data_IF_794651615286
#
_entry.id   IF_794651615286
#
_cell.length_a   1.000
_cell.length_b   1.000
_cell.length_c   1.000
_cell.angle_alpha   90.00
_cell.angle_beta   90.00
_cell.angle_gamma   90.00
#
_symmetry.space_group_name_H-M   'P 1'
#
loop_
_entity.id
_entity.type
_entity.pdbx_description
1 polymer ?
#
# COMPACT_ATOMS: atom_id res chain seq x y z
N UNK A 1 -9.64 -8.20 9.82
CA UNK A 1 -9.23 -10.15 10.05
C UNK A 1 -7.98 -10.39 9.83
N UNK A 2 -7.49 -11.17 10.23
CA UNK A 2 -6.10 -11.73 9.69
C UNK A 2 -5.77 -12.69 8.85
N UNK A 3 -4.86 -12.23 7.69
CA UNK A 3 -4.95 -13.21 6.84
C UNK A 3 -4.66 -14.57 7.01
N UNK A 4 -3.67 -15.16 8.24
CA UNK A 4 -3.37 -16.21 8.89
C UNK A 4 -4.90 -16.99 9.15
N UNK A 5 -5.89 -15.81 9.68
CA UNK A 5 -7.08 -16.59 10.08
C UNK A 5 -7.84 -16.75 8.71
N UNK A 6 -8.00 -16.70 7.55
CA UNK A 6 -8.59 -16.34 6.04
C UNK A 6 -7.79 -17.73 5.70
N UNK A 7 -6.60 -18.16 5.73
CA UNK A 7 -6.03 -19.11 5.27
C UNK A 7 -5.95 -20.12 5.92
N UNK A 8 -6.57 -20.23 7.30
CA UNK A 8 -6.73 -21.47 8.50
C UNK A 8 -8.16 -22.04 7.99
N UNK A 9 -9.13 -20.95 7.45
CA UNK A 9 -10.29 -21.30 7.57
C UNK A 9 -10.86 -21.78 6.05
N UNK A 10 -10.13 -21.11 5.35
CA UNK A 10 -9.74 -21.81 3.51
C UNK A 10 -10.10 -23.00 3.54
N UNK A 11 -8.62 -23.78 4.20
CA UNK A 11 -8.21 -24.84 4.48
C UNK A 11 -8.99 -25.86 4.88
N UNK A 12 -9.70 -25.66 6.12
CA UNK A 12 -10.06 -26.45 7.13
C UNK A 12 -12.29 -26.45 6.25
N UNK A 13 -12.14 -25.57 5.05
CA UNK A 13 -13.56 -25.36 4.42
C UNK A 13 -12.95 -26.54 3.03
N UNK A 14 -11.69 -26.27 2.38
CA UNK A 14 -11.22 -27.42 1.96
C UNK A 14 -10.90 -28.54 2.38
N UNK A 15 -10.75 -29.47 3.19
CA UNK A 15 -10.54 -30.45 3.81
C UNK A 15 -11.98 -30.92 4.13
N UNK A 16 -13.42 -29.96 4.31
CA UNK A 16 -14.51 -30.85 4.53
C UNK A 16 -14.99 -31.39 3.30
N UNK A 17 -14.50 -30.18 2.33
CA UNK A 17 -15.38 -30.78 0.75
C UNK A 17 -14.35 -31.47 -0.02
N UNK A 18 -13.48 -32.81 0.67
CA UNK A 18 -13.17 -33.67 -0.10
C UNK A 18 -13.73 -34.55 0.53
N UNK A 19 -14.48 -34.70 1.79
CA UNK A 19 -15.61 -35.54 1.58
C UNK A 19 -17.27 -36.11 1.38
N UNK A 20 -16.94 -34.92 0.13
CA UNK A 20 -18.35 -34.86 -0.91
C UNK A 20 -18.12 -35.54 -2.08
N UNK A 21 -19.69 -35.68 -2.92
CA UNK A 21 -19.03 -35.97 -4.20
C UNK A 21 -18.77 -35.55 -5.44
N UNK A 22 -17.73 -36.07 -5.66
CA UNK A 22 -16.71 -35.65 -6.73
C UNK A 22 -17.19 -34.15 -7.92
N UNK A 23 -18.19 -33.99 -7.88
CA UNK A 23 -18.88 -33.43 -8.75
C UNK A 23 -19.51 -31.84 -8.15
N UNK A 24 -19.67 -31.92 -6.89
CA UNK A 24 -19.58 -30.62 -6.49
C UNK A 24 -18.57 -30.35 -5.91
N UNK A 25 -17.39 -30.98 -5.35
CA UNK A 25 -16.39 -30.65 -4.98
C UNK A 25 -15.35 -30.40 -5.86
N UNK A 26 -15.37 -30.15 -6.82
CA UNK A 26 -14.61 -29.50 -8.34
C UNK A 26 -15.19 -28.32 -8.55
N UNK A 27 -16.20 -27.73 -8.16
CA UNK A 27 -16.68 -26.53 -8.19
C UNK A 27 -16.51 -25.73 -7.57
N UNK A 28 -16.46 -26.24 -6.02
CA UNK A 28 -16.11 -25.49 -5.31
C UNK A 28 -14.69 -25.14 -4.93
N UNK A 29 -13.85 -26.44 -5.22
CA UNK A 29 -12.63 -25.85 -5.23
C UNK A 29 -12.01 -24.98 -6.45
N UNK A 30 -12.31 -25.09 -7.75
CA UNK A 30 -12.59 -23.64 -8.75
C UNK A 30 -12.74 -22.42 -7.59
N UNK A 31 -14.00 -22.28 -7.11
CA UNK A 31 -14.14 -21.05 -6.86
C UNK A 31 -13.54 -20.64 -5.30
N UNK A 32 -13.05 -21.72 -4.41
CA UNK A 32 -12.05 -21.40 -3.61
C UNK A 32 -10.64 -21.11 -4.15
N UNK A 33 -9.94 -21.59 -5.31
CA UNK A 33 -9.25 -20.95 -5.68
C UNK A 33 -8.65 -19.47 -6.16
N UNK A 34 -10.29 -19.30 -6.75
CA UNK A 34 -10.29 -18.20 -7.76
C UNK A 34 -10.49 -16.93 -6.31
N UNK A 35 -11.25 -17.52 -5.27
CA UNK A 35 -10.87 -16.36 -4.33
C UNK A 35 -10.00 -16.27 -3.56
N UNK A 36 -8.80 -17.65 -3.33
CA UNK A 36 -7.33 -16.88 -2.88
C UNK A 36 -6.59 -16.06 -4.07
N UNK A 37 -6.80 -16.81 -5.02
CA UNK A 37 -5.94 -15.65 -6.09
C UNK A 37 -6.56 -14.39 -6.32
N UNK A 38 -7.82 -13.80 -5.71
CA UNK A 38 -8.01 -12.19 -5.52
C UNK A 38 -7.60 -11.71 -4.35
N UNK A 39 -7.27 -12.39 -3.14
CA UNK A 39 -7.27 -12.07 -2.33
C UNK A 39 -6.02 -11.83 -2.23
N UNK A 40 -5.21 -12.73 -2.68
CA UNK A 40 -3.62 -12.27 -3.38
C UNK A 40 -3.36 -10.94 -4.02
N UNK A 41 -3.94 -10.73 -4.84
CA UNK A 41 -4.09 -9.74 -5.81
C UNK A 41 -4.09 -8.65 -5.51
N UNK A 42 -5.52 -8.38 -4.21
CA UNK A 42 -5.83 -7.82 -3.64
C UNK A 42 -4.64 -7.00 -2.70
N UNK A 43 -3.81 -7.89 -1.79
CA UNK A 43 -2.98 -8.09 -1.14
C UNK A 43 -1.82 -7.36 -1.66
N UNK A 44 -1.70 -7.56 -2.90
CA UNK A 44 -0.05 -7.31 -3.85
C UNK A 44 -0.73 -5.84 -3.86
N UNK A 45 -1.76 -5.13 -4.57
CA UNK A 45 -2.16 -4.42 -4.51
C UNK A 45 -1.99 -2.72 -3.75
N UNK A 46 -2.83 -3.27 -2.78
CA UNK A 46 -2.53 -3.39 -1.04
C UNK A 46 -1.19 -2.45 -0.63
N UNK A 47 -0.50 -3.62 -0.96
CA UNK A 47 1.29 -3.54 -0.55
C UNK A 47 2.05 -2.09 -1.38
N UNK A 48 1.79 -2.37 -2.92
CA UNK A 48 2.00 -1.05 -4.22
C UNK A 48 1.74 0.08 -3.59
N UNK A 49 0.13 0.10 -3.21
CA UNK A 49 -0.39 1.72 -2.76
C UNK A 49 0.38 2.33 -1.34
N UNK A 50 0.55 1.25 -0.64
CA UNK A 50 1.42 1.02 0.37
C UNK A 50 2.66 2.17 0.16
N UNK A 51 3.50 1.55 -0.61
CA UNK A 51 4.93 1.88 -0.83
C UNK A 51 4.56 3.14 -1.64
N UNK A 52 4.00 3.43 -2.80
CA UNK A 52 3.51 4.50 -3.52
C UNK A 52 2.97 6.24 -2.16
N UNK A 53 2.20 5.50 -1.19
CA UNK A 53 2.03 6.83 -0.23
C UNK A 53 3.38 6.79 0.40
N UNK A 54 4.17 6.20 0.81
CA UNK A 54 5.53 6.31 1.64
C UNK A 54 6.12 6.94 0.66
N UNK A 55 6.47 6.67 -0.78
CA UNK A 55 7.43 7.65 -1.21
C UNK A 55 6.53 8.69 -1.33
N UNK A 56 5.56 9.03 -1.21
CA UNK A 56 4.66 10.66 -1.88
C UNK A 56 5.02 11.19 -0.41
N UNK A 57 5.07 10.89 0.71
CA UNK A 57 5.30 11.47 2.29
C UNK A 57 6.50 11.76 2.26
N UNK A 58 7.75 11.19 1.51
CA UNK A 58 8.87 11.40 1.09
C UNK A 58 9.02 12.53 0.45
N UNK A 59 8.63 12.43 -0.36
CA UNK A 59 8.81 13.44 -1.37
C UNK A 59 7.70 15.28 -1.17
N UNK A 60 6.85 14.54 -0.23
CA UNK A 60 6.31 16.18 0.17
C UNK A 60 7.20 16.76 1.62
N UNK A 61 7.59 15.91 2.52
CA UNK A 61 8.55 16.12 2.96
C UNK A 61 9.96 17.19 2.48
N UNK A 62 10.82 16.18 1.73
CA UNK A 62 11.78 16.93 0.70
C UNK A 62 11.18 18.86 0.40
N UNK A 63 9.72 18.02 -0.49
CA UNK A 63 9.71 19.68 -1.08
C UNK A 63 9.21 20.87 0.02
N UNK A 64 8.88 20.46 1.28
CA UNK A 64 9.06 21.63 2.06
C UNK A 64 9.91 22.00 2.59
N UNK A 65 11.17 20.99 2.76
CA UNK A 65 12.17 21.19 3.32
C UNK A 65 12.61 22.75 1.77
N UNK A 66 13.03 22.06 0.92
CA UNK A 66 13.28 23.06 0.39
C UNK A 66 12.78 24.34 -0.31
N UNK A 67 11.32 24.44 0.13
CA UNK A 67 10.28 25.50 0.07
C UNK A 67 10.93 26.17 1.32
N UNK A 68 11.41 25.51 2.12
CA UNK A 68 11.78 26.70 3.58
C UNK A 68 13.08 27.24 3.47
N UNK A 69 13.92 26.32 2.94
CA UNK A 69 15.49 26.95 2.47
C UNK A 69 15.06 28.20 1.38
N UNK A 70 14.63 27.80 0.42
CA UNK A 70 14.42 28.60 -0.52
C UNK A 70 14.23 29.72 -0.27
N UNK A 71 13.11 30.23 0.60
CA UNK A 71 12.41 30.98 1.76
C UNK A 71 13.45 31.94 2.29
N UNK A 72 13.96 31.27 3.35
CA UNK A 72 15.21 31.85 4.28
C UNK A 72 16.28 32.40 3.48
N UNK A 73 16.63 31.68 2.33
CA UNK A 73 17.82 32.06 1.95
C UNK A 73 17.03 33.83 0.32
N UNK A 74 16.24 33.60 0.31
CA UNK A 74 15.18 34.85 -0.12
C UNK A 74 15.07 35.98 0.90
N UNK A 75 14.56 36.06 2.02
CA UNK A 75 14.49 36.97 3.17
C UNK A 75 16.02 36.93 3.33
N UNK A 76 17.15 36.86 3.43
CA UNK A 76 18.23 36.72 3.55
C UNK A 76 19.55 37.84 2.46
N UNK A 77 18.91 37.34 1.61
CA UNK A 77 18.89 37.98 0.09
C UNK A 77 18.67 39.63 -0.40
N UNK A 78 17.43 39.62 0.73
CA UNK A 78 16.38 40.80 0.44
C UNK A 78 17.48 41.84 1.66
N UNK A 79 17.39 41.48 2.70
CA UNK A 79 18.18 42.26 3.43
C UNK A 79 19.55 42.52 3.44
N UNK A 80 20.35 41.86 2.21
CA UNK A 80 21.13 42.24 2.04
C UNK A 80 21.22 43.82 0.96
N UNK A 81 20.41 43.69 0.12
CA UNK A 81 19.56 44.61 -0.60
C UNK A 81 19.49 45.89 -0.05
N UNK A 82 18.72 45.84 0.70
CA UNK A 82 18.45 46.84 1.68
C UNK A 82 19.40 47.53 2.29
N UNK A 83 20.44 46.95 3.39
CA UNK A 83 21.77 47.37 3.43
C UNK A 83 23.17 47.91 2.30
N UNK A 84 22.91 47.47 1.21
CA UNK A 84 23.31 48.14 0.54
C UNK A 84 22.87 49.56 -0.66
N UNK A 85 21.86 49.78 -0.83
CA UNK A 85 21.04 50.81 -0.95
C UNK A 85 21.38 52.30 0.74
N UNK A 86 21.73 51.71 1.38
CA UNK A 86 21.91 52.90 2.50
C UNK A 86 23.35 53.19 2.50
#
# INVERSE_FOLDING_TARGET
MDISTFETRLNELLNEINDLPVERSKKLLSLAQKAKMYNEKLQKSTETLHDSLDHLRLTVKYLLFDLEATRRENQYLRKMLEKSEE
#
